data_IF_627668173521
#
_entry.id   IF_627668173521
#
_cell.length_a   1.000
_cell.length_b   1.000
_cell.length_c   1.000
_cell.angle_alpha   90.00
_cell.angle_beta   90.00
_cell.angle_gamma   90.00
#
_symmetry.space_group_name_H-M   'P 1'
#
loop_
_entity.id
_entity.type
_entity.pdbx_description
1 polymer ?
#
# COMPACT_ATOMS: atom_id res chain seq x y z
N UNK A 1 23.44 -14.84 10.92
CA UNK A 1 22.69 -14.71 9.79
C UNK A 1 21.72 -14.95 10.18
N UNK A 2 20.98 -13.41 10.07
CA UNK A 2 19.57 -13.04 10.46
C UNK A 2 18.11 -13.78 9.90
N UNK A 3 17.66 -14.40 10.80
CA UNK A 3 16.59 -14.69 10.18
C UNK A 3 15.57 -13.51 9.53
N UNK A 4 15.83 -13.93 8.35
CA UNK A 4 15.66 -12.64 6.93
C UNK A 4 13.71 -12.38 7.21
N UNK A 5 13.31 -11.61 7.30
CA UNK A 5 12.41 -10.66 7.32
C UNK A 5 12.15 -10.78 5.83
N UNK A 6 11.05 -11.35 4.87
CA UNK A 6 11.05 -10.43 3.49
C UNK A 6 10.83 -9.16 3.47
N UNK A 7 11.49 -8.11 2.61
CA UNK A 7 10.82 -6.96 2.34
C UNK A 7 11.32 -6.44 1.13
N UNK A 8 10.72 -5.99 0.28
CA UNK A 8 10.49 -5.38 -0.65
C UNK A 8 9.56 -3.79 -1.13
N UNK A 9 10.24 -2.74 -1.65
CA UNK A 9 10.17 -1.53 -2.38
C UNK A 9 9.87 -1.51 -3.42
N UNK A 10 9.00 -0.95 -4.32
CA UNK A 10 8.94 -0.44 -5.86
C UNK A 10 8.46 1.34 -5.38
N UNK A 11 9.21 1.68 -6.56
CA UNK A 11 9.09 3.05 -6.39
C UNK A 11 7.81 3.42 -8.18
N UNK A 12 7.37 4.49 -8.23
CA UNK A 12 6.61 5.19 -9.66
C UNK A 12 6.91 6.64 -9.48
N UNK A 13 7.23 7.53 -10.55
CA UNK A 13 6.65 8.53 -10.68
C UNK A 13 5.32 8.77 -10.87
N UNK A 14 4.94 10.07 -10.74
CA UNK A 14 3.60 9.98 -11.24
C UNK A 14 3.28 11.59 -11.47
N UNK A 15 2.58 11.48 -12.86
CA UNK A 15 2.34 12.89 -12.77
C UNK A 15 0.94 14.10 -12.19
N UNK A 16 1.11 15.08 -11.97
CA UNK A 16 0.37 16.06 -11.35
C UNK A 16 0.81 16.16 -9.55
N UNK A 17 -0.26 16.70 -9.17
CA UNK A 17 -0.32 16.83 -7.80
C UNK A 17 -0.71 15.19 -6.85
N UNK A 18 0.10 14.55 -5.59
CA UNK A 18 -0.05 13.51 -5.15
C UNK A 18 -0.57 13.66 -3.78
N UNK A 19 -1.45 13.04 -3.02
CA UNK A 19 -1.98 13.15 -1.65
C UNK A 19 -1.86 11.57 -1.31
N UNK A 20 -1.34 11.76 -0.08
CA UNK A 20 -1.77 10.60 0.31
C UNK A 20 -2.75 9.25 0.34
N UNK A 21 -4.09 10.40 0.59
CA UNK A 21 -5.25 9.81 0.44
C UNK A 21 -5.66 9.41 -1.29
N UNK A 22 -5.11 10.28 -2.03
CA UNK A 22 -5.54 9.63 -3.59
C UNK A 22 -4.75 8.61 -4.07
N UNK A 23 -3.61 8.38 -3.01
CA UNK A 23 -3.02 6.98 -3.34
C UNK A 23 -3.32 5.62 -2.55
N UNK A 24 -3.56 6.27 -1.60
CA UNK A 24 -4.24 4.48 -0.85
C UNK A 24 -6.05 4.25 -1.98
N UNK A 25 -6.93 5.98 -2.53
CA UNK A 25 -8.16 5.14 -2.84
C UNK A 25 -7.62 4.35 -3.80
N UNK A 26 -6.74 5.09 -4.81
CA UNK A 26 -6.26 4.56 -6.06
C UNK A 26 -5.71 3.34 -6.09
N UNK A 27 -4.92 3.15 -5.07
CA UNK A 27 -4.35 1.48 -4.94
C UNK A 27 -5.28 0.51 -4.49
N UNK A 28 -5.94 0.75 -3.62
CA UNK A 28 -7.07 -0.17 -3.00
C UNK A 28 -8.61 -0.13 -3.88
N UNK A 29 -8.90 0.51 -5.03
CA UNK A 29 -9.82 0.16 -5.93
C UNK A 29 -9.77 -0.35 -7.30
N UNK A 30 -8.09 -0.27 -7.60
CA UNK A 30 -7.84 -0.99 -9.01
C UNK A 30 -8.52 -2.21 -9.03
N UNK A 31 -8.74 -2.40 -10.39
CA UNK A 31 -9.01 -4.22 -10.37
C UNK A 31 -8.60 -4.91 -9.86
N UNK A 32 -6.87 -5.17 -9.86
CA UNK A 32 -5.88 -5.94 -9.64
C UNK A 32 -6.66 -5.95 -8.36
N UNK A 33 -6.50 -5.46 -7.28
CA UNK A 33 -7.31 -5.34 -6.04
C UNK A 33 -8.27 -5.79 -5.38
N UNK A 34 -9.32 -5.09 -6.70
CA UNK A 34 -10.94 -5.75 -6.81
C UNK A 34 -10.31 -7.50 -6.56
N UNK A 35 -9.98 -7.98 -7.23
CA UNK A 35 -10.10 -9.54 -7.43
C UNK A 35 -9.77 -9.73 -6.64
N UNK A 36 -8.30 -9.56 -5.47
CA UNK A 36 -7.95 -9.79 -4.66
C UNK A 36 -8.97 -9.90 -3.45
N UNK A 37 -9.97 -8.60 -3.34
CA UNK A 37 -11.12 -8.62 -2.71
C UNK A 37 -11.69 -9.87 -2.60
N UNK A 38 -12.18 -10.28 -3.86
CA UNK A 38 -13.26 -11.13 -4.37
C UNK A 38 -12.25 -12.56 -3.86
N UNK A 39 -10.99 -12.94 -3.80
CA UNK A 39 -10.83 -14.17 -3.16
C UNK A 39 -10.76 -14.12 -1.73
N UNK A 40 -10.20 -12.66 -1.16
CA UNK A 40 -10.33 -12.32 0.71
C UNK A 40 -12.20 -12.71 1.08
N UNK A 41 -12.83 -12.42 0.36
CA UNK A 41 -14.49 -12.57 0.50
C UNK A 41 -14.66 -14.09 0.84
N UNK A 42 -13.92 -14.74 -0.62
CA UNK A 42 -14.94 -16.64 -0.39
C UNK A 42 -13.67 -16.81 0.12
N UNK A 43 -12.46 -16.47 0.86
CA UNK A 43 -11.69 -17.57 1.53
C UNK A 43 -11.12 -17.35 3.05
N UNK A 44 -11.58 -15.79 3.09
CA UNK A 44 -11.39 -15.44 4.54
C UNK A 44 -12.83 -14.82 5.07
N UNK A 45 -13.54 -14.76 4.27
CA UNK A 45 -15.09 -14.34 5.30
C UNK A 45 -14.91 -12.76 4.91
N UNK A 46 -14.05 -12.15 4.25
CA UNK A 46 -13.59 -10.57 4.38
C UNK A 46 -13.97 -9.72 3.59
N UNK A 47 -15.15 -9.28 3.46
CA UNK A 47 -15.93 -8.30 1.93
C UNK A 47 -15.58 -7.09 2.52
N UNK A 48 -15.84 -6.47 1.35
CA UNK A 48 -14.85 -5.12 1.07
C UNK A 48 -15.55 -4.51 0.23
N UNK A 49 -15.69 -2.91 0.18
CA UNK A 49 -16.01 -2.05 -0.74
C UNK A 49 -15.44 -1.18 -1.05
N UNK A 50 -15.49 -0.42 -2.77
CA UNK A 50 -14.45 0.58 -2.85
C UNK A 50 -15.13 2.41 -2.23
N UNK A 51 -16.01 2.10 -1.41
CA UNK A 51 -16.77 3.04 -0.59
C UNK A 51 -15.53 3.14 0.84
N UNK A 52 -15.28 1.67 1.12
CA UNK A 52 -14.30 1.26 2.52
C UNK A 52 -13.36 2.12 2.73
N UNK A 53 -12.49 1.46 1.18
CA UNK A 53 -11.40 2.00 0.68
C UNK A 53 -10.79 3.71 0.82
N UNK A 54 -11.82 4.19 0.23
CA UNK A 54 -11.97 5.27 0.15
C UNK A 54 -12.41 5.72 1.62
N UNK A 55 -12.94 5.63 2.54
CA UNK A 55 -12.81 5.85 4.20
C UNK A 55 -11.62 5.39 4.53
N UNK A 56 -10.94 4.52 4.58
CA UNK A 56 -9.53 4.14 4.99
C UNK A 56 -8.98 5.55 4.22
N UNK A 57 -8.81 5.91 2.92
CA UNK A 57 -8.31 6.80 2.59
C UNK A 57 -8.50 8.59 2.83
N UNK A 58 -9.59 8.23 3.48
CA UNK A 58 -9.92 9.68 4.38
C UNK A 58 -9.05 9.54 5.90
N UNK A 59 -9.14 8.48 6.38
CA UNK A 59 -8.58 8.28 7.51
C UNK A 59 -9.75 7.98 8.47
N UNK A 60 -11.08 8.29 7.80
CA UNK A 60 -12.44 7.20 8.82
C UNK A 60 -12.24 6.44 9.50
N UNK A 61 -11.96 5.57 9.02
CA UNK A 61 -11.70 3.99 9.08
C UNK A 61 -9.98 3.44 9.27
N UNK A 62 -9.60 2.39 10.48
CA UNK A 62 -8.37 2.24 10.67
C UNK A 62 -8.16 0.66 10.05
N UNK A 63 -9.70 -0.03 9.55
CA UNK A 63 -9.79 -1.72 9.28
C UNK A 63 -10.26 -1.48 7.92
N UNK A 64 -9.46 -2.61 6.81
CA UNK A 64 -10.32 -2.62 5.60
C UNK A 64 -9.95 -4.02 5.12
N UNK A 65 -10.63 -4.63 4.31
CA UNK A 65 -10.71 -6.09 3.96
C UNK A 65 -9.62 -6.93 4.93
N UNK A 66 -8.59 -7.21 4.52
CA UNK A 66 -7.92 -8.31 5.45
C UNK A 66 -6.42 -7.12 6.41
N UNK A 67 -7.06 -5.98 6.32
CA UNK A 67 -5.79 -4.72 6.26
C UNK A 67 -6.27 -4.28 7.70
N UNK A 68 -5.54 -3.82 8.78
CA UNK A 68 -5.77 -2.52 9.80
C UNK A 68 -4.05 -1.55 9.52
N UNK A 69 -4.91 -0.83 9.99
CA UNK A 69 -3.64 0.45 10.44
C UNK A 69 -2.76 0.30 11.25
N UNK A 70 -1.59 -0.08 11.20
CA UNK A 70 -0.58 0.39 12.46
C UNK A 70 -0.23 1.27 12.41
N UNK A 71 0.52 2.61 11.28
CA UNK A 71 1.04 3.91 11.67
C UNK A 71 0.09 4.93 10.66
N UNK A 72 0.02 5.75 10.51
CA UNK A 72 -0.53 7.00 9.54
C UNK A 72 0.13 8.26 9.63
N UNK A 73 1.10 8.82 9.23
CA UNK A 73 1.41 9.77 8.84
C UNK A 73 0.69 10.95 8.07
N UNK A 74 1.43 11.98 7.88
CA UNK A 74 1.12 12.94 6.42
C UNK A 74 1.38 12.13 4.84
N UNK A 75 2.29 11.86 4.85
CA UNK A 75 2.50 10.99 3.02
C UNK A 75 2.79 9.44 3.18
N UNK A 76 2.47 8.77 4.90
CA UNK A 76 2.91 7.81 4.82
C UNK A 76 1.60 6.82 5.41
N UNK A 77 1.49 5.60 5.28
CA UNK A 77 0.55 4.71 5.88
C UNK A 77 1.10 3.16 6.22
N UNK A 78 1.40 2.70 6.73
CA UNK A 78 1.90 1.25 7.60
C UNK A 78 0.09 0.80 8.02
N UNK A 79 0.12 -0.89 7.10
CA UNK A 79 -0.87 -1.40 7.59
C UNK A 79 -0.18 -2.69 7.68
N UNK A 80 -0.74 -3.60 8.75
CA UNK A 80 -1.05 -5.07 9.00
C UNK A 80 -1.82 -5.84 8.09
N UNK A 81 -1.57 -7.07 8.00
CA UNK A 81 -2.80 -8.02 7.69
C UNK A 81 -3.05 -8.84 9.24
N UNK A 82 -4.26 -9.10 8.90
CA UNK A 82 -5.32 -9.72 10.12
C UNK A 82 -4.19 -10.42 10.98
N UNK A 83 -3.74 -11.42 10.24
CA UNK A 83 -2.60 -12.26 10.75
C UNK A 83 -1.75 -11.88 11.42
N UNK A 84 -1.06 -10.57 11.31
CA UNK A 84 -0.17 -9.67 11.91
C UNK A 84 1.33 -10.91 11.03
N UNK A 85 1.16 -10.84 10.02
CA UNK A 85 2.41 -11.65 9.05
C UNK A 85 2.53 -10.73 8.54
N UNK A 86 2.25 -9.67 7.55
CA UNK A 86 2.45 -9.40 6.39
C UNK A 86 2.20 -7.97 6.96
N UNK A 87 3.16 -6.87 6.34
CA UNK A 87 3.10 -5.56 6.42
C UNK A 87 2.99 -4.68 4.55
N UNK A 88 2.16 -3.52 4.75
CA UNK A 88 1.59 -3.11 3.32
C UNK A 88 2.33 -1.69 3.76
N UNK A 89 3.21 -1.15 3.09
CA UNK A 89 3.13 0.36 3.30
C UNK A 89 3.07 1.44 2.16
N UNK A 90 2.70 2.41 1.88
CA UNK A 90 2.48 2.97 1.23
C UNK A 90 2.92 4.29 1.68
N UNK A 91 3.70 5.32 0.70
CA UNK A 91 4.57 6.45 1.30
C UNK A 91 3.97 7.84 0.27
N UNK A 92 3.95 8.76 0.05
CA UNK A 92 4.18 9.72 -1.25
C UNK A 92 4.86 10.48 -0.79
N UNK A 93 5.98 11.00 -1.68
CA UNK A 93 6.35 12.43 -1.70
C UNK A 93 6.00 13.19 -2.75
N UNK A 94 5.85 14.42 -2.08
CA UNK A 94 5.17 15.22 -2.90
C UNK A 94 6.32 16.01 -3.83
N UNK A 95 6.44 16.68 -4.93
CA UNK A 95 6.89 17.09 -5.83
C UNK A 95 7.88 18.47 -4.54
N UNK A 96 8.75 18.50 -4.79
CA UNK A 96 10.01 19.26 -4.34
C UNK A 96 9.06 20.98 -4.61
N UNK A 97 8.93 21.19 -3.55
CA UNK A 97 8.78 23.30 -3.64
C UNK A 97 10.07 23.81 -4.09
N UNK A 98 9.97 24.89 -4.92
CA UNK A 98 10.97 25.58 -5.25
C UNK A 98 11.80 26.10 -4.54
N UNK A 99 12.12 25.62 -3.12
CA UNK A 99 12.75 26.24 -2.04
C UNK A 99 13.70 25.15 -1.56
N UNK A 100 13.30 23.81 -1.79
CA UNK A 100 13.58 22.78 -1.27
C UNK A 100 15.07 21.83 -1.84
N UNK A 101 16.46 22.07 -1.48
CA UNK A 101 17.51 21.89 -2.85
C UNK A 101 18.00 20.43 -2.48
N UNK A 102 16.96 19.30 -1.95
CA UNK A 102 17.20 17.81 -2.81
C UNK A 102 17.53 17.85 -3.89
N UNK A 103 18.56 17.67 -4.68
CA UNK A 103 18.70 17.90 -5.91
C UNK A 103 18.42 16.12 -6.57
N UNK A 104 17.02 15.90 -6.24
CA UNK A 104 16.24 15.18 -7.68
C UNK A 104 16.06 15.26 -8.95
N UNK A 105 16.70 14.27 -9.66
CA UNK A 105 17.09 14.92 -11.15
C UNK A 105 15.48 14.95 -11.97
N UNK A 106 14.24 14.45 -11.07
CA UNK A 106 13.14 14.58 -11.51
C UNK A 106 12.18 15.52 -10.54
N UNK A 107 11.70 16.49 -11.00
CA UNK A 107 10.70 17.47 -10.12
C UNK A 107 8.89 16.78 -9.78
N UNK A 108 8.84 15.78 -10.27
CA UNK A 108 7.65 15.11 -10.11
C UNK A 108 7.69 14.01 -9.09
N UNK A 109 6.21 14.13 -8.32
CA UNK A 109 5.97 13.08 -7.37
C UNK A 109 6.37 11.93 -7.59
N UNK A 110 6.82 11.16 -6.40
CA UNK A 110 6.76 9.72 -6.16
C UNK A 110 5.94 9.17 -5.42
N UNK A 111 5.10 7.95 -5.52
CA UNK A 111 4.66 7.03 -5.35
C UNK A 111 5.64 5.90 -4.81
N UNK A 112 5.57 5.53 -3.32
CA UNK A 112 6.48 4.15 -3.24
C UNK A 112 5.45 3.04 -2.40
N UNK A 113 5.69 1.86 -2.74
CA UNK A 113 4.99 0.38 -2.05
C UNK A 113 5.71 -0.35 -1.46
N UNK A 114 5.96 -0.42 -0.25
CA UNK A 114 6.36 -1.71 0.17
C UNK A 114 5.61 -2.69 0.73
N UNK A 115 6.40 -3.65 0.96
CA UNK A 115 5.72 -4.83 1.12
C UNK A 115 6.83 -5.68 2.26
N UNK A 116 6.66 -6.28 3.25
CA UNK A 116 7.43 -6.90 4.04
C UNK A 116 6.75 -8.47 4.56
N UNK A 117 7.38 -9.48 4.80
CA UNK A 117 6.73 -10.78 5.34
C UNK A 117 7.84 -11.00 6.99
N UNK A 118 7.06 -11.07 8.28
CA UNK A 118 8.01 -11.50 9.06
C UNK A 118 7.60 -13.18 9.23
N UNK A 119 8.85 -13.48 9.60
CA UNK A 119 8.92 -14.76 9.63
C UNK A 119 7.91 -15.35 10.69
N UNK A 120 7.68 -16.83 10.93
CA UNK A 120 7.19 -17.03 12.20
C UNK A 120 8.46 -18.35 12.40
N UNK A 121 8.42 -18.59 13.50
CA UNK A 121 9.04 -19.79 13.87
C UNK A 121 8.98 -21.40 13.92
N UNK A 122 9.42 -21.85 13.05
CA UNK A 122 9.33 -23.25 12.52
C UNK A 122 8.64 -24.34 14.03
N UNK A 123 7.78 -24.75 13.67
CA UNK A 123 7.62 -25.68 14.99
C UNK A 123 8.49 -26.46 15.31
N UNK A 124 9.36 -27.52 14.55
CA UNK A 124 10.21 -28.75 14.88
C UNK A 124 11.83 -28.26 15.13
N UNK A 125 11.76 -27.11 14.53
CA UNK A 125 13.96 -26.35 14.40
C UNK A 125 13.50 -25.28 15.32
N UNK A 126 12.65 -24.87 15.77
CA UNK A 126 12.57 -23.02 15.67
C UNK A 126 13.15 -21.81 15.63
N UNK A 127 13.68 -22.08 14.19
CA UNK A 127 14.36 -21.55 13.24
C UNK A 127 13.68 -20.54 12.61
N UNK A 128 13.64 -19.24 12.94
CA UNK A 128 12.69 -17.95 11.74
C UNK A 128 12.85 -18.96 10.50
N UNK A 129 11.36 -18.91 9.96
CA UNK A 129 10.79 -19.55 8.64
C UNK A 129 10.08 -18.69 7.81
N UNK A 130 10.27 -18.41 6.87
CA UNK A 130 8.62 -17.98 5.84
C UNK A 130 7.84 -18.35 5.42
N UNK A 131 8.29 -20.10 5.49
CA UNK A 131 7.62 -21.13 5.43
C UNK A 131 7.02 -21.32 3.96
N UNK A 132 7.44 -22.81 3.13
CA UNK A 132 7.30 -23.00 1.67
C UNK A 132 6.14 -22.81 1.42
N UNK A 133 5.45 -22.59 1.56
CA UNK A 133 3.83 -21.57 0.79
C UNK A 133 4.40 -20.20 0.49
N UNK A 134 5.18 -19.71 1.09
CA UNK A 134 5.42 -17.93 0.96
C UNK A 134 6.74 -17.76 0.31
N UNK A 135 7.29 -18.89 -0.11
CA UNK A 135 8.51 -19.20 -0.75
C UNK A 135 8.26 -19.39 -2.16
N UNK A 136 7.42 -20.10 -2.05
CA UNK A 136 6.80 -20.82 -3.69
C UNK A 136 6.18 -19.47 -4.56
N UNK A 137 5.81 -19.27 -3.39
CA UNK A 137 4.55 -18.04 -3.82
C UNK A 137 5.33 -16.30 -4.21
N UNK A 138 6.65 -16.55 -3.65
CA UNK A 138 7.53 -14.93 -3.40
C UNK A 138 7.33 -14.69 -5.13
N UNK A 139 7.68 -15.39 -6.23
CA UNK A 139 7.26 -14.82 -7.42
C UNK A 139 6.76 -14.50 -7.70
N UNK A 140 5.52 -14.80 -8.11
CA UNK A 140 4.10 -14.08 -8.17
C UNK A 140 3.75 -13.31 -6.99
N UNK A 141 4.25 -12.88 -5.66
CA UNK A 141 4.30 -11.63 -4.79
C UNK A 141 4.77 -10.75 -5.48
N UNK A 142 5.83 -10.54 -6.19
CA UNK A 142 6.57 -9.78 -6.73
C UNK A 142 6.24 -9.19 -8.07
N UNK A 143 5.76 -9.95 -9.19
CA UNK A 143 4.89 -9.65 -10.32
C UNK A 143 3.52 -8.82 -9.96
N UNK A 144 2.91 -9.36 -8.83
CA UNK A 144 1.32 -8.82 -8.43
C UNK A 144 1.46 -7.63 -8.03
N UNK A 145 2.72 -7.46 -7.20
CA UNK A 145 3.05 -6.00 -6.31
C UNK A 145 3.24 -4.72 -7.70
N UNK A 146 3.74 -5.63 -8.71
CA UNK A 146 4.22 -4.75 -9.79
C UNK A 146 3.27 -4.17 -10.42
N UNK A 147 1.98 -5.02 -10.87
CA UNK A 147 1.08 -5.07 -11.46
C UNK A 147 -0.11 -4.11 -11.10
N UNK A 148 -0.20 -4.31 -9.36
CA UNK A 148 -0.69 -3.24 -8.84
C UNK A 148 -0.26 -2.37 -8.54
N UNK A 149 0.95 -1.42 -8.18
CA UNK A 149 1.35 -0.57 -8.20
C UNK A 149 1.09 0.16 -9.93
N UNK A 150 1.51 -0.45 -10.70
CA UNK A 150 0.80 0.09 -12.06
C UNK A 150 -0.20 0.35 -12.29
N UNK A 151 -1.46 -0.50 -11.95
CA UNK A 151 -2.54 -0.22 -12.29
C UNK A 151 -3.31 1.19 -11.00
N UNK A 152 -2.60 1.53 -9.91
CA UNK A 152 -2.99 2.49 -9.16
C UNK A 152 -2.23 3.81 -9.91
N UNK A 153 -0.73 3.84 -10.37
CA UNK A 153 -0.25 4.68 -11.07
C UNK A 153 -1.12 4.93 -12.38
N UNK A 154 -1.67 4.14 -13.24
CA UNK A 154 -2.69 4.46 -14.29
C UNK A 154 -3.74 4.87 -14.03
N UNK A 155 -4.21 4.44 -12.65
CA UNK A 155 -5.66 5.41 -12.04
C UNK A 155 -5.21 6.36 -11.55
N UNK A 156 -4.32 6.91 -11.12
CA UNK A 156 -4.00 8.79 -11.11
C UNK A 156 -4.01 9.44 -11.85
N UNK A 157 -3.06 8.31 -13.31
CA UNK A 157 -3.10 9.47 -14.44
C UNK A 157 -4.26 9.78 -14.83
N UNK A 158 -5.37 8.63 -14.93
CA UNK A 158 -6.80 9.14 -15.80
C UNK A 158 -7.36 10.21 -14.47
N UNK A 159 -6.96 10.04 -13.57
CA UNK A 159 -8.56 10.79 -12.48
C UNK A 159 -7.81 12.74 -12.36
N UNK A 160 -8.04 13.36 -13.39
CA UNK A 160 -7.43 14.77 -13.57
C UNK A 160 -8.54 15.78 -12.73
N UNK A 161 -9.91 14.70 -11.93
CA UNK A 161 -10.86 15.68 -11.30
C UNK A 161 -11.17 14.87 -9.53
N UNK A 162 -9.68 14.79 -9.43
CA UNK A 162 -10.32 14.65 -7.83
C UNK A 162 -10.53 15.92 -6.96
N UNK A 163 -11.68 15.96 -6.42
CA UNK A 163 -12.19 17.44 -5.43
C UNK A 163 -10.90 17.49 -4.63
N UNK A 164 -10.44 18.75 -4.75
CA UNK A 164 -9.67 19.09 -3.14
C UNK A 164 -10.33 18.76 -2.01
N UNK A 165 -9.58 17.89 -0.39
CA UNK A 165 -9.86 18.07 0.61
C UNK A 165 -10.79 19.20 1.09
N UNK A 166 -12.55 19.51 1.24
CA UNK A 166 -12.69 20.61 1.90
C UNK A 166 -12.07 20.82 3.00
N UNK A 167 -11.40 22.20 2.82
CA UNK A 167 -10.24 22.73 4.28
C UNK A 167 -11.74 22.25 5.41
N UNK A 168 -11.31 21.62 6.36
CA UNK A 168 -12.47 21.72 7.47
C UNK A 168 -12.26 23.84 8.16
N UNK A 169 -13.41 23.49 9.07
CA UNK A 169 -13.45 24.54 9.41
C UNK A 169 -12.54 25.18 10.59
N UNK A 170 -11.69 25.97 10.23
CA UNK A 170 -10.63 26.46 11.18
C UNK A 170 -11.45 26.90 12.43
N UNK A 171 -11.18 26.55 13.72
CA UNK A 171 -12.04 27.05 15.23
C UNK A 171 -10.76 27.75 15.72
#
# INVERSE_FOLDING_TARGET
RGGGAYADCYVAVVGGTLSLAQCIAAFYTTWVFRLERVILRWLASRPSTDSEARMLASGEIDAFAAWRVEDRREHEILLADFTGRTRSWLKTEPTPGAGSGTGGKDPRPRLYFGSAVIPVRDAATGRPTLGRRFSALLAFHKLYSRILLRAACARLAGSKHWPAAASGPKL
#
